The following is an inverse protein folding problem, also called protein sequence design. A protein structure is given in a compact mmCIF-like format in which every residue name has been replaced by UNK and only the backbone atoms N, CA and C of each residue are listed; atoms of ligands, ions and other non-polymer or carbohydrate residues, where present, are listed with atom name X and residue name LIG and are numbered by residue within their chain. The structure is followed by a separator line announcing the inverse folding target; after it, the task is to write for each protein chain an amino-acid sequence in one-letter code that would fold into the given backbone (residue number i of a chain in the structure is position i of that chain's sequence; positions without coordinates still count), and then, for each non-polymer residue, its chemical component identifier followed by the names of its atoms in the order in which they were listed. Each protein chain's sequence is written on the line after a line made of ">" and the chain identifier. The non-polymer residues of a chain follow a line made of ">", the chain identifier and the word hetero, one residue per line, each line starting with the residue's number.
data_IF_997531337436
#
_entry.id   IF_997531337436
#
_cell.length_a   1.000
_cell.length_b   1.000
_cell.length_c   1.000
_cell.angle_alpha   90.00
_cell.angle_beta   90.00
_cell.angle_gamma   90.00
#
_symmetry.space_group_name_H-M   'P 1'
#
loop_
_entity.id
_entity.type
_entity.pdbx_description
1 polymer ?
#
# COMPACT_ATOMS: atom_id res chain seq x y z
N UNK A 1 -35.67 -18.25 -2.38
CA UNK A 1 -35.27 -18.49 -0.88
C UNK A 1 -33.52 -18.44 -1.52
N UNK A 2 -33.25 -16.98 -0.10
CA UNK A 2 -32.09 -16.20 -0.54
C UNK A 2 -31.04 -17.42 -0.02
N UNK A 3 -29.69 -17.12 -0.54
CA UNK A 3 -28.66 -17.94 -0.34
C UNK A 3 -28.28 -17.34 0.93
N UNK A 4 -28.06 -18.36 2.18
CA UNK A 4 -27.41 -18.29 3.11
C UNK A 4 -25.73 -17.61 2.69
N UNK A 5 -25.72 -16.13 2.93
CA UNK A 5 -23.89 -15.29 3.14
C UNK A 5 -23.52 -16.83 4.00
N UNK A 6 -22.41 -17.22 3.82
CA UNK A 6 -20.91 -17.74 4.62
C UNK A 6 -20.81 -16.70 5.35
N UNK A 7 -20.97 -17.35 7.02
CA UNK A 7 -20.38 -16.70 8.26
C UNK A 7 -19.34 -16.26 8.46
N UNK A 8 -18.15 -17.43 7.88
CA UNK A 8 -16.57 -17.02 7.70
C UNK A 8 -16.23 -16.19 6.82
N UNK A 9 -17.11 -16.39 5.43
CA UNK A 9 -16.47 -15.30 4.72
C UNK A 9 -17.10 -13.98 4.20
N UNK A 10 -18.60 -14.17 4.23
CA UNK A 10 -19.41 -13.08 4.97
C UNK A 10 -19.43 -12.64 3.36
N UNK A 11 -19.59 -13.87 2.14
CA UNK A 11 -19.62 -13.67 0.69
C UNK A 11 -18.47 -13.26 0.03
N UNK A 12 -17.13 -13.18 0.85
CA UNK A 12 -16.50 -12.83 0.01
C UNK A 12 -15.52 -14.06 -0.78
N UNK A 13 -16.35 -15.49 -0.65
CA UNK A 13 -15.07 -16.39 -0.82
C UNK A 13 -13.58 -16.30 -0.74
N UNK A 14 -12.93 -15.57 0.19
CA UNK A 14 -12.08 -15.66 0.95
C UNK A 14 -11.69 -15.33 2.39
N UNK A 15 -11.11 -15.66 3.33
CA UNK A 15 -10.95 -14.86 4.55
C UNK A 15 -9.21 -14.23 4.19
N UNK A 16 -9.47 -13.55 5.30
CA UNK A 16 -7.65 -12.54 5.64
C UNK A 16 -7.42 -12.44 6.95
N UNK A 17 -6.68 -12.97 7.02
CA UNK A 17 -6.26 -13.28 8.66
C UNK A 17 -4.67 -12.54 9.20
N UNK A 18 -3.88 -12.66 10.43
CA UNK A 18 -2.56 -12.66 10.21
C UNK A 18 -2.04 -13.62 10.63
N UNK A 19 -0.57 -13.39 10.38
CA UNK A 19 0.36 -15.00 9.95
C UNK A 19 1.68 -14.17 10.17
N UNK A 20 2.58 -14.06 11.40
CA UNK A 20 3.43 -13.59 11.75
C UNK A 20 3.82 -12.13 11.14
N UNK A 21 4.47 -11.23 10.81
CA UNK A 21 4.71 -10.17 10.42
C UNK A 21 3.59 -10.05 9.43
N UNK A 22 2.86 -10.52 8.73
CA UNK A 22 2.13 -10.21 7.03
C UNK A 22 0.63 -10.79 7.64
N UNK A 23 0.21 -10.07 6.21
CA UNK A 23 -1.56 -10.25 6.06
C UNK A 23 -1.52 -11.49 6.04
N UNK A 24 -2.76 -11.92 5.29
CA UNK A 24 -2.65 -13.10 4.33
C UNK A 24 -3.77 -13.62 4.47
N UNK A 25 -4.04 -13.97 2.79
CA UNK A 25 -5.34 -14.71 2.53
C UNK A 25 -5.25 -16.01 1.68
N UNK A 26 -6.56 -16.81 2.37
CA UNK A 26 -6.90 -18.16 1.67
C UNK A 26 -8.50 -18.37 1.14
N UNK A 27 -8.56 -18.81 0.19
CA UNK A 27 -10.05 -19.19 -0.21
C UNK A 27 -10.52 -19.34 0.68
N UNK A 28 -11.70 -19.39 1.04
CA UNK A 28 -12.89 -19.76 2.10
C UNK A 28 -13.12 -21.23 1.72
N UNK A 29 -12.34 -21.91 2.69
CA UNK A 29 -12.63 -23.69 2.76
C UNK A 29 -14.19 -24.27 3.06
N UNK A 30 -15.06 -23.31 3.61
CA UNK A 30 -16.47 -23.41 3.89
C UNK A 30 -16.97 -23.42 2.68
N UNK A 31 -16.57 -22.57 1.46
CA UNK A 31 -17.40 -22.13 0.40
C UNK A 31 -16.69 -23.03 -0.82
N UNK A 32 -15.39 -23.56 -0.75
CA UNK A 32 -15.14 -24.44 -1.69
C UNK A 32 -14.38 -25.51 -1.40
N UNK A 33 -14.94 -26.46 -0.84
CA UNK A 33 -14.15 -27.63 -0.35
C UNK A 33 -14.08 -28.55 -1.79
N UNK A 34 -14.84 -28.73 -2.61
CA UNK A 34 -14.87 -29.19 -4.37
C UNK A 34 -15.37 -27.57 -5.00
N UNK A 35 -14.82 -27.72 -6.21
CA UNK A 35 -15.51 -26.43 -6.94
C UNK A 35 -16.75 -27.05 -8.12
N UNK A 36 -17.76 -26.90 -7.44
CA UNK A 36 -19.20 -27.09 -8.10
C UNK A 36 -18.61 -27.16 -10.10
N UNK A 37 -18.58 -25.74 -10.11
CA UNK A 37 -18.38 -25.70 -11.92
C UNK A 37 -17.45 -26.34 -12.34
N UNK A 38 -16.23 -26.95 -12.00
CA UNK A 38 -14.89 -27.68 -12.40
C UNK A 38 -14.45 -28.52 -11.64
N UNK A 39 -15.15 -29.35 -10.62
CA UNK A 39 -14.56 -30.36 -9.96
C UNK A 39 -13.34 -30.43 -9.31
N UNK A 40 -12.58 -28.99 -9.07
CA UNK A 40 -11.22 -28.78 -8.57
C UNK A 40 -9.97 -28.81 -10.09
N UNK A 41 -10.59 -29.23 -10.95
CA UNK A 41 -9.55 -29.13 -12.30
C UNK A 41 -9.15 -27.75 -12.74
N UNK A 42 -10.04 -26.81 -11.94
CA UNK A 42 -9.67 -25.44 -12.52
C UNK A 42 -9.95 -24.82 -13.72
N UNK A 43 -10.27 -25.82 -14.71
CA UNK A 43 -10.41 -25.69 -16.22
C UNK A 43 -12.07 -26.16 -16.15
N UNK A 44 -12.91 -25.01 -17.10
CA UNK A 44 -13.84 -25.14 -17.43
C UNK A 44 -14.23 -25.11 -19.02
N UNK A 45 -15.13 -26.04 -19.78
CA UNK A 45 -15.46 -26.04 -21.04
C UNK A 45 -16.40 -25.41 -21.43
N UNK A 46 -16.33 -24.43 -22.62
CA UNK A 46 -17.06 -23.69 -23.02
C UNK A 46 -17.87 -23.80 -24.60
N UNK A 47 -18.99 -23.70 -25.04
CA UNK A 47 -19.14 -23.75 -26.39
C UNK A 47 -18.90 -22.54 -27.11
N UNK A 48 -18.21 -22.34 -28.11
CA UNK A 48 -17.82 -21.22 -29.00
C UNK A 48 -19.16 -21.20 -29.93
N UNK A 49 -19.73 -20.07 -30.94
CA UNK A 49 -20.61 -19.48 -32.28
C UNK A 49 -20.62 -21.28 -32.91
N UNK A 50 -19.55 -21.43 -33.33
CA UNK A 50 -19.56 -22.61 -34.25
C UNK A 50 -19.61 -24.37 -33.47
N UNK A 51 -19.98 -24.32 -32.47
CA UNK A 51 -20.03 -25.85 -31.69
C UNK A 51 -18.59 -26.41 -31.62
N UNK A 52 -17.09 -25.59 -31.43
CA UNK A 52 -16.34 -26.34 -31.07
C UNK A 52 -16.39 -25.74 -29.49
N UNK A 53 -15.93 -26.47 -28.59
CA UNK A 53 -15.15 -26.80 -27.39
C UNK A 53 -13.74 -25.71 -26.65
N UNK A 54 -13.70 -25.01 -26.40
CA UNK A 54 -12.72 -24.22 -25.87
C UNK A 54 -12.54 -24.61 -24.38
N UNK A 55 -11.08 -24.57 -23.64
CA UNK A 55 -11.23 -24.68 -22.28
C UNK A 55 -10.66 -22.99 -21.83
N UNK A 56 -11.44 -22.87 -20.84
CA UNK A 56 -11.43 -21.44 -19.82
C UNK A 56 -11.10 -21.51 -18.58
N UNK A 57 -10.10 -21.07 -17.92
CA UNK A 57 -10.17 -21.04 -16.72
C UNK A 57 -11.60 -20.52 -15.79
N UNK A 58 -11.49 -21.66 -14.64
CA UNK A 58 -13.18 -21.46 -13.62
C UNK A 58 -12.82 -20.29 -12.80
N UNK A 59 -13.48 -19.77 -12.31
CA UNK A 59 -13.59 -18.54 -11.73
C UNK A 59 -12.80 -18.66 -10.27
N UNK A 60 -12.92 -20.06 -9.86
CA UNK A 60 -12.25 -20.79 -8.62
C UNK A 60 -10.54 -20.55 -8.30
N UNK A 61 -10.41 -20.79 -9.77
CA UNK A 61 -8.49 -20.54 -9.71
C UNK A 61 -7.92 -18.86 -9.78
N UNK A 62 -9.09 -18.32 -11.06
CA UNK A 62 -9.57 -16.67 -10.47
C UNK A 62 -8.81 -16.33 -8.95
N UNK A 63 -9.61 -17.18 -7.87
CA UNK A 63 -9.90 -16.67 -6.28
C UNK A 63 -9.01 -16.46 -5.99
N UNK A 64 -7.85 -17.99 -6.38
CA UNK A 64 -6.74 -18.52 -6.05
C UNK A 64 -5.74 -17.55 -5.50
N UNK A 65 -5.62 -17.23 -7.15
CA UNK A 65 -4.94 -16.60 -7.82
C UNK A 65 -5.14 -15.19 -7.13
N UNK A 66 -5.83 -14.84 -7.24
CA UNK A 66 -5.99 -13.70 -6.21
C UNK A 66 -5.14 -13.76 -4.79
N UNK A 67 -5.65 -14.18 -4.05
CA UNK A 67 -5.12 -14.72 -2.89
C UNK A 67 -3.68 -15.00 -3.04
N UNK A 68 -3.06 -15.45 -3.79
CA UNK A 68 -1.60 -15.62 -3.96
C UNK A 68 -1.16 -14.18 -4.08
N UNK A 69 -1.78 -13.21 -4.87
CA UNK A 69 -1.43 -12.04 -5.45
C UNK A 69 -1.41 -11.14 -4.41
N UNK A 70 -2.58 -10.94 -2.90
CA UNK A 70 -1.98 -10.23 -1.94
C UNK A 70 -1.22 -10.89 -1.26
N UNK A 71 -1.04 -12.35 -1.14
CA UNK A 71 -0.15 -13.10 -0.45
C UNK A 71 1.21 -12.39 -0.75
N UNK A 72 1.70 -12.29 -1.77
CA UNK A 72 2.64 -11.48 -2.52
C UNK A 72 2.75 -9.98 -2.14
N UNK A 73 1.53 -9.32 -2.06
CA UNK A 73 1.96 -7.59 -1.81
C UNK A 73 2.52 -7.60 -0.68
N UNK A 74 2.94 -8.29 0.36
CA UNK A 74 3.59 -8.16 1.59
C UNK A 74 3.14 -7.07 2.56
N UNK A 75 1.50 -6.99 2.53
CA UNK A 75 0.75 -5.94 3.53
C UNK A 75 1.24 -6.48 5.13
N UNK A 76 1.48 -5.08 5.11
CA UNK A 76 1.51 -5.62 7.29
C UNK A 76 0.54 -6.45 8.13
N UNK A 77 0.86 -7.10 8.95
CA UNK A 77 -0.46 -7.95 9.42
C UNK A 77 -1.37 -7.05 9.99
N UNK A 78 -1.23 -5.93 10.93
CA UNK A 78 -2.07 -5.31 11.32
C UNK A 78 -2.81 -4.36 10.55
N UNK A 79 -2.70 -4.21 9.29
CA UNK A 79 -4.08 -3.94 8.01
C UNK A 79 -4.45 -5.17 7.51
N UNK A 80 -4.64 -6.16 8.04
CA UNK A 80 -5.54 -7.47 7.38
C UNK A 80 -6.92 -7.14 7.88
N UNK A 81 -7.35 -6.30 8.68
CA UNK A 81 -8.84 -6.26 8.40
C UNK A 81 -9.75 -4.26 7.72
N UNK A 82 -8.48 -3.78 7.63
CA UNK A 82 -8.37 -2.30 6.63
C UNK A 82 -9.47 -2.43 5.30
N UNK A 83 -9.79 -1.87 5.36
CA UNK A 83 -11.26 -1.71 3.70
C UNK A 83 -11.02 -0.64 3.64
N UNK A 84 -11.71 -0.07 2.32
CA UNK A 84 -11.81 1.35 1.88
C UNK A 84 -13.05 1.85 2.74
N UNK A 85 -13.66 0.98 2.96
CA UNK A 85 -15.53 0.62 3.50
C UNK A 85 -15.61 1.46 4.93
N UNK A 86 -14.31 0.79 5.95
CA UNK A 86 -14.21 1.36 7.10
C UNK A 86 -13.79 2.43 7.58
N UNK A 87 -13.28 3.13 6.19
CA UNK A 87 -12.33 4.44 6.64
C UNK A 87 -13.46 5.32 7.21
N UNK A 88 -12.66 6.13 8.23
CA UNK A 88 -13.64 6.57 9.39
C UNK A 88 -12.80 8.49 8.53
N UNK A 89 -14.37 9.25 8.25
CA UNK A 89 -14.16 10.37 8.16
C UNK A 89 -14.57 11.60 9.45
N UNK A 90 -13.58 12.57 9.10
CA UNK A 90 -13.62 13.12 10.29
C UNK A 90 -13.33 14.94 9.90
N UNK A 91 -13.05 14.73 8.33
CA UNK A 91 -13.01 16.33 7.58
C UNK A 91 -13.55 16.04 6.24
N UNK A 92 -13.24 16.72 5.59
CA UNK A 92 -13.46 17.00 4.29
C UNK A 92 -12.31 16.54 2.96
N UNK A 93 -11.09 16.66 3.47
CA UNK A 93 -10.04 16.11 2.56
C UNK A 93 -9.98 14.47 2.62
N UNK A 94 -10.26 13.87 4.13
CA UNK A 94 -10.94 12.65 4.39
C UNK A 94 -11.35 11.92 3.25
N UNK A 95 -12.67 12.80 3.17
CA UNK A 95 -13.77 11.98 2.17
C UNK A 95 -13.25 12.25 0.90
N UNK A 96 -12.38 13.48 0.20
CA UNK A 96 -12.12 13.72 -1.06
C UNK A 96 -10.86 12.22 -1.06
N UNK A 97 -10.17 11.66 -0.20
CA UNK A 97 -9.14 11.30 -0.24
C UNK A 97 -9.44 9.32 -0.46
N UNK A 98 -10.57 8.91 0.30
CA UNK A 98 -11.36 7.91 0.10
C UNK A 98 -11.81 8.04 -1.35
N UNK A 99 -12.87 8.88 -1.47
CA UNK A 99 -13.16 9.30 -3.00
C UNK A 99 -12.35 8.96 -4.17
N UNK A 100 -11.09 9.88 -4.18
CA UNK A 100 -10.21 9.23 -5.18
C UNK A 100 -9.22 7.82 -5.02
N UNK A 101 -8.78 7.15 -3.66
CA UNK A 101 -9.17 6.12 -3.82
C UNK A 101 -10.04 5.14 -4.20
N UNK A 102 -11.24 5.39 -4.19
CA UNK A 102 -12.48 4.40 -4.96
C UNK A 102 -12.22 4.57 -6.24
N UNK A 103 -11.74 5.84 -6.76
CA UNK A 103 -11.79 6.04 -8.37
C UNK A 103 -11.26 5.35 -9.30
N UNK A 104 -9.64 5.34 -8.39
CA UNK A 104 -8.60 4.71 -8.12
C UNK A 104 -8.83 3.65 -8.71
N UNK A 105 -8.95 3.13 -7.93
CA UNK A 105 -9.38 1.50 -7.58
C UNK A 105 -10.13 1.33 -9.03
N UNK A 106 -11.36 2.00 -9.50
CA UNK A 106 -12.13 1.27 -10.50
C UNK A 106 -11.77 1.67 -11.64
N UNK A 107 -11.24 2.35 -11.91
CA UNK A 107 -10.11 3.19 -13.33
C UNK A 107 -9.34 1.75 -13.41
N UNK A 108 -8.57 1.16 -12.65
CA UNK A 108 -7.35 1.28 -13.08
C UNK A 108 -7.57 -0.63 -13.94
N UNK A 109 -6.71 -0.59 -15.08
CA UNK A 109 -5.54 0.13 -15.57
C UNK A 109 -5.57 1.27 -15.99
N UNK A 110 -6.28 1.96 -16.60
CA UNK A 110 -6.67 3.24 -17.27
C UNK A 110 -5.99 4.40 -16.65
N UNK A 111 -5.71 4.74 -15.51
CA UNK A 111 -5.29 6.06 -14.41
C UNK A 111 -3.68 6.01 -15.26
N UNK A 112 -2.92 7.22 -15.58
CA UNK A 112 -2.00 7.65 -16.46
C UNK A 112 -1.01 7.81 -14.70
N UNK A 113 -1.50 8.00 -13.54
CA UNK A 113 -1.00 8.66 -12.31
C UNK A 113 -1.42 7.50 -11.40
N UNK A 114 0.15 7.73 -10.35
CA UNK A 114 -0.01 7.12 -9.18
C UNK A 114 -0.77 8.14 -8.04
N UNK A 115 -0.58 8.12 -7.09
CA UNK A 115 -1.31 8.74 -5.65
C UNK A 115 -0.01 8.93 -4.42
N UNK A 116 0.27 10.03 -4.13
CA UNK A 116 0.59 10.47 -2.92
C UNK A 116 0.01 11.19 -2.21
N UNK A 117 -0.04 10.47 -1.34
CA UNK A 117 -0.90 10.41 0.00
C UNK A 117 0.12 11.84 1.43
N UNK A 118 -0.44 13.01 1.43
CA UNK A 118 0.50 13.98 2.33
C UNK A 118 -0.84 14.27 3.74
N UNK A 119 0.07 14.49 4.99
CA UNK A 119 -0.71 14.83 6.10
C UNK A 119 -0.08 14.40 7.12
N UNK A 120 -0.63 14.61 8.43
CA UNK A 120 0.12 13.86 9.58
C UNK A 120 -0.26 13.07 9.43
N UNK A 121 0.60 12.88 11.10
CA UNK A 121 -0.07 11.10 11.46
C UNK A 121 -1.54 10.92 11.97
N UNK A 122 -1.91 9.55 11.85
CA UNK A 122 -2.97 9.66 12.16
C UNK A 122 -4.45 9.34 11.04
N UNK A 123 -4.15 10.30 10.35
CA UNK A 123 -4.90 10.85 9.35
C UNK A 123 -5.57 9.82 8.38
N UNK A 124 -5.24 8.45 8.55
CA UNK A 124 -5.46 7.77 7.73
C UNK A 124 -4.77 6.89 6.55
N UNK A 125 -3.74 7.91 6.04
CA UNK A 125 -2.96 7.28 4.81
C UNK A 125 -2.87 5.69 4.16
N UNK A 126 -2.00 5.22 5.67
CA UNK A 126 -1.16 3.95 4.83
C UNK A 126 -2.58 2.91 4.86
N UNK A 127 -3.56 3.26 5.48
CA UNK A 127 -5.08 2.54 5.49
C UNK A 127 -5.75 2.91 4.18
N UNK A 128 -5.81 4.04 3.56
CA UNK A 128 -6.10 4.03 2.03
C UNK A 128 -4.92 3.49 1.23
N UNK A 129 -3.88 3.62 0.94
CA UNK A 129 -2.87 2.79 0.31
C UNK A 129 -3.10 1.22 0.59
N UNK A 130 -3.23 0.87 1.52
CA UNK A 130 -3.34 -0.60 1.85
C UNK A 130 -5.07 -1.23 1.02
N UNK A 131 -5.99 -0.02 1.46
CA UNK A 131 -7.23 -0.46 0.94
C UNK A 131 -7.38 -0.12 -0.79
N UNK A 132 -6.44 0.56 -0.96
CA UNK A 132 -6.27 0.38 -2.77
C UNK A 132 -6.09 -0.91 -3.27
N UNK A 133 -4.62 -1.68 -2.68
CA UNK A 133 -4.10 -2.74 -3.03
C UNK A 133 -4.71 -3.86 -2.71
N UNK A 134 -5.53 -4.21 -1.40
CA UNK A 134 -6.50 -4.83 -0.94
C UNK A 134 -7.63 -5.19 -2.25
N UNK A 135 -8.04 -4.50 -2.76
CA UNK A 135 -9.48 -4.51 -3.43
C UNK A 135 -8.59 -4.63 -5.33
N UNK A 136 -7.62 -3.91 -5.44
CA UNK A 136 -6.80 -4.17 -6.83
C UNK A 136 -6.07 -5.88 -6.65
N UNK A 137 -6.02 -6.25 -5.82
CA UNK A 137 -5.28 -7.53 -5.56
C UNK A 137 -6.22 -8.46 -5.57
N UNK A 138 -7.15 -8.41 -4.25
CA UNK A 138 -8.47 -9.33 -4.41
C UNK A 138 -9.78 -9.34 -5.35
N UNK A 139 -9.97 -8.27 -5.47
CA UNK A 139 -10.92 -7.91 -6.72
C UNK A 139 -10.90 -7.68 -8.41
N UNK A 140 -9.73 -7.44 -8.85
CA UNK A 140 -9.00 -7.30 -9.74
C UNK A 140 -8.20 -8.30 -10.75
N UNK A 141 -7.25 -8.53 -9.07
CA UNK A 141 -6.48 -9.65 -9.85
C UNK A 141 -4.68 -9.36 -10.11
N UNK A 142 -4.79 -7.86 -9.92
CA UNK A 142 -3.50 -7.13 -9.80
C UNK A 142 -2.30 -7.31 -8.98
N UNK A 143 -1.22 -7.53 -9.80
CA UNK A 143 -0.18 -7.61 -8.73
C UNK A 143 0.63 -6.00 -8.10
N UNK A 144 0.67 -6.50 -6.48
CA UNK A 144 1.14 -5.39 -6.23
C UNK A 144 1.91 -5.68 -4.92
N UNK A 145 2.62 -4.96 -4.65
CA UNK A 145 3.64 -4.69 -3.58
C UNK A 145 3.57 -3.75 -2.64
N UNK A 146 3.87 -3.75 -0.70
CA UNK A 146 3.70 -2.95 -0.37
C UNK A 146 5.39 -2.57 0.50
N UNK A 147 5.84 -1.74 0.63
CA UNK A 147 7.12 -1.70 1.04
C UNK A 147 6.96 -0.49 2.43
N UNK A 148 7.55 -0.64 3.44
CA UNK A 148 7.59 0.45 4.58
C UNK A 148 8.94 0.82 4.25
N UNK A 149 9.71 1.98 3.44
CA UNK A 149 11.13 2.49 2.94
C UNK A 149 11.79 2.40 4.45
N UNK A 150 11.46 2.44 5.98
CA UNK A 150 12.67 2.18 6.55
C UNK A 150 13.20 0.79 6.71
N UNK A 151 12.13 -0.62 6.40
CA UNK A 151 12.12 -1.41 6.86
C UNK A 151 13.34 -2.16 5.31
N UNK A 152 12.75 -1.68 4.41
CA UNK A 152 13.56 -1.81 3.00
C UNK A 152 15.04 -1.06 3.31
N UNK A 153 15.62 -0.21 3.94
CA UNK A 153 16.84 0.13 3.98
C UNK A 153 17.37 -0.69 4.99
N UNK A 154 16.63 -1.15 5.96
CA UNK A 154 17.38 -2.23 7.37
C UNK A 154 17.52 -3.60 6.60
N UNK A 155 16.42 -3.65 5.69
CA UNK A 155 17.07 -5.24 4.65
C UNK A 155 17.98 -5.24 3.58
N UNK A 156 17.90 -4.25 3.38
CA UNK A 156 18.81 -3.84 1.99
C UNK A 156 20.56 -3.89 2.94
N UNK A 157 21.01 -3.27 4.21
CA UNK A 157 21.64 -3.19 4.83
C UNK A 157 22.02 -4.41 5.78
N UNK A 158 21.19 -5.53 5.76
CA UNK A 158 21.10 -6.86 6.45
C UNK A 158 21.74 -7.71 4.98
N UNK A 159 21.19 -7.17 3.97
CA UNK A 159 21.47 -7.94 2.48
C UNK A 159 23.30 -7.80 2.47
N UNK A 160 23.53 -6.91 2.60
CA UNK A 160 25.44 -6.78 2.49
C UNK A 160 25.99 -7.90 3.28
N UNK A 161 25.31 -8.35 4.48
CA UNK A 161 26.07 -9.16 4.75
C UNK A 161 26.32 -10.62 4.60
N UNK A 162 24.91 -10.49 3.57
CA UNK A 162 25.15 -11.84 3.09
C UNK A 162 25.18 -12.25 1.91
N UNK A 163 25.75 -10.37 1.42
CA UNK A 163 26.70 -10.34 -0.09
C UNK A 163 25.39 -10.55 -0.76
N UNK A 164 23.80 -10.02 -0.78
CA UNK A 164 23.62 -9.48 -1.91
C UNK A 164 23.53 -8.33 -2.37
N UNK A 165 23.08 -7.93 -3.59
CA UNK A 165 23.06 -6.68 -4.15
C UNK A 165 22.26 -5.87 -3.76
N UNK A 166 22.27 -4.69 -3.14
CA UNK A 166 21.16 -3.51 -3.93
C UNK A 166 20.23 -3.88 -4.59
N UNK A 167 20.50 -4.34 -5.94
CA UNK A 167 19.67 -4.46 -7.22
C UNK A 167 18.56 -5.45 -6.81
N UNK A 168 19.05 -6.59 -5.98
CA UNK A 168 18.60 -7.79 -6.16
C UNK A 168 17.19 -7.68 -5.43
N UNK A 169 17.37 -6.46 -4.11
CA UNK A 169 16.67 -6.78 -2.95
C UNK A 169 15.47 -5.51 -3.23
N UNK A 170 15.87 -5.05 -4.14
CA UNK A 170 14.61 -3.74 -4.99
C UNK A 170 14.54 -3.91 -6.26
N UNK A 171 14.50 -5.02 -6.51
CA UNK A 171 13.89 -5.07 -8.11
C UNK A 171 13.03 -5.75 -8.27
N UNK A 172 11.82 -6.75 -7.45
CA UNK A 172 11.01 -6.94 -6.89
C UNK A 172 9.86 -5.74 -6.68
N UNK A 173 10.43 -4.71 -6.13
CA UNK A 173 9.61 -3.30 -5.71
C UNK A 173 9.33 -2.40 -7.23
N UNK A 174 10.51 -2.53 -7.78
CA UNK A 174 10.62 -1.65 -9.04
C UNK A 174 9.73 -2.22 -10.18
N UNK A 175 9.86 -3.43 -10.24
CA UNK A 175 8.84 -4.26 -12.06
C UNK A 175 7.55 -4.33 -11.30
N UNK A 176 6.92 -3.80 -10.00
CA UNK A 176 5.66 -4.09 -9.41
C UNK A 176 4.97 -3.26 -10.16
N UNK A 177 3.72 -3.78 -10.80
CA UNK A 177 2.81 -3.25 -11.56
C UNK A 177 1.84 -1.98 -10.50
N UNK A 178 2.05 -2.49 -9.68
CA UNK A 178 1.00 -1.19 -8.38
C UNK A 178 2.67 -1.37 -7.00
N UNK A 179 2.76 -0.30 -6.48
CA UNK A 179 3.81 -0.23 -5.53
C UNK A 179 3.72 0.67 -4.38
N UNK A 180 2.98 0.37 -3.91
CA UNK A 180 2.95 1.15 -2.14
C UNK A 180 4.43 0.99 -1.55
N UNK A 181 5.16 2.55 -1.51
CA UNK A 181 6.23 2.91 -0.70
C UNK A 181 5.49 4.13 0.66
N UNK A 182 5.50 3.37 1.68
CA UNK A 182 4.88 3.65 3.18
C UNK A 182 6.02 4.42 3.59
N UNK A 183 5.72 5.54 4.58
CA UNK A 183 6.20 6.59 5.84
C UNK A 183 7.81 6.66 4.41
N UNK A 184 7.33 7.62 3.52
CA UNK A 184 8.39 8.10 2.39
C UNK A 184 8.46 9.49 3.38
N UNK A 185 10.60 9.30 3.46
CA UNK A 185 10.83 10.83 4.23
C UNK A 185 11.28 10.17 5.60
N UNK A 186 10.45 9.95 6.05
CA UNK A 186 10.90 9.18 7.21
C UNK A 186 12.19 8.64 7.10
N UNK A 187 13.60 9.17 8.49
CA UNK A 187 14.20 9.01 7.69
C UNK A 187 15.59 9.79 8.47
N UNK A 188 17.29 9.70 8.33
CA UNK A 188 18.68 10.76 8.41
C UNK A 188 18.36 11.34 7.37
N UNK A 189 17.74 10.93 6.40
CA UNK A 189 18.29 11.05 4.95
C UNK A 189 19.87 11.21 4.79
N UNK A 190 20.68 10.62 5.07
CA UNK A 190 21.43 10.36 4.61
C UNK A 190 21.87 10.19 3.21
N UNK A 191 22.88 10.50 2.49
CA UNK A 191 22.96 10.60 0.70
C UNK A 191 22.84 8.89 0.59
N UNK A 192 22.83 7.88 1.22
CA UNK A 192 22.87 6.52 1.21
C UNK A 192 21.37 6.01 1.07
N UNK A 193 20.78 6.74 2.23
CA UNK A 193 18.94 6.40 2.22
C UNK A 193 18.39 7.41 0.59
N UNK A 194 18.91 8.29 0.34
CA UNK A 194 18.78 9.33 -0.71
C UNK A 194 19.01 9.01 -2.09
N UNK A 195 20.16 7.67 -2.40
CA UNK A 195 20.31 7.22 -3.20
C UNK A 195 19.55 6.39 -3.77
N UNK A 196 19.55 5.12 -2.55
CA UNK A 196 18.26 4.43 -2.76
C UNK A 196 16.79 4.33 -3.38
N UNK A 197 16.29 5.75 -2.79
CA UNK A 197 15.08 6.73 -3.10
C UNK A 197 15.29 6.86 -4.21
N UNK A 198 16.16 7.60 -5.05
CA UNK A 198 15.86 7.74 -6.07
C UNK A 198 16.44 6.70 -7.01
N UNK A 199 16.86 5.52 -6.76
CA UNK A 199 17.04 4.49 -8.07
C UNK A 199 15.30 4.19 -7.72
N UNK A 200 14.92 3.82 -6.73
CA UNK A 200 13.24 3.50 -6.97
C UNK A 200 12.35 4.20 -7.74
N UNK A 201 12.60 5.41 -6.88
CA UNK A 201 11.35 6.75 -7.86
C UNK A 201 12.10 6.43 -9.26
N UNK A 202 13.09 6.74 -9.64
CA UNK A 202 13.68 6.99 -10.71
C UNK A 202 13.52 5.91 -11.58
N UNK A 203 13.51 4.44 -11.59
CA UNK A 203 13.13 3.88 -12.20
C UNK A 203 11.58 3.33 -12.52
N UNK A 204 10.85 3.95 -11.61
CA UNK A 204 9.06 3.96 -11.92
C UNK A 204 8.85 5.27 -12.57
N UNK A 205 9.46 6.44 -12.59
CA UNK A 205 9.09 7.18 -13.35
C UNK A 205 9.75 7.25 -15.22
N UNK A 206 10.76 6.53 -15.59
CA UNK A 206 10.88 5.92 -16.82
C UNK A 206 9.92 4.91 -17.19
N UNK A 207 9.28 4.50 -16.24
CA UNK A 207 8.42 2.97 -16.55
C UNK A 207 7.12 3.42 -16.38
N UNK A 208 6.60 4.75 -16.10
CA UNK A 208 5.45 5.41 -15.29
C UNK A 208 4.33 4.64 -16.67
N UNK A 209 4.12 4.85 -18.23
CA UNK A 209 3.21 4.35 -18.42
C UNK A 209 2.79 2.66 -18.08
N UNK A 210 3.59 1.90 -17.44
CA UNK A 210 3.10 0.98 -17.07
C UNK A 210 3.38 0.30 -15.80
N UNK A 211 3.73 1.11 -14.65
CA UNK A 211 4.26 0.91 -13.31
C UNK A 211 3.86 1.97 -12.74
N UNK A 212 2.26 2.10 -11.88
CA UNK A 212 1.75 3.05 -10.88
C UNK A 212 2.09 2.86 -9.42
N UNK A 213 2.68 3.81 -9.13
CA UNK A 213 3.07 4.18 -7.41
C UNK A 213 2.25 4.88 -6.45
N UNK A 214 1.99 4.05 -5.31
CA UNK A 214 1.29 4.60 -4.09
C UNK A 214 2.34 5.22 -3.21
N UNK A 215 2.44 6.20 -2.49
CA UNK A 215 3.22 6.94 -1.54
C UNK A 215 2.20 7.33 -0.09
N UNK A 216 3.07 6.93 0.75
CA UNK A 216 2.55 7.99 1.73
C UNK A 216 3.52 8.83 2.64
N UNK A 217 3.41 9.62 3.17
CA UNK A 217 4.59 10.87 3.85
C UNK A 217 3.76 11.79 4.78
N UNK A 218 4.89 11.97 5.61
CA UNK A 218 4.05 12.70 6.57
C UNK A 218 4.28 14.37 6.48
N UNK A 219 5.16 14.34 5.35
CA UNK A 219 5.89 15.80 4.75
C UNK A 219 4.69 16.15 3.94
N UNK A 220 4.83 17.48 3.78
CA UNK A 220 3.54 18.20 3.06
C UNK A 220 4.11 19.20 2.16
N UNK A 221 3.48 19.69 0.97
CA UNK A 221 4.22 20.91 0.40
C UNK A 221 4.79 22.18 1.16
N UNK A 222 3.89 22.38 2.71
CA UNK A 222 4.15 23.05 3.30
C UNK A 222 4.49 22.95 4.87
N UNK A 223 5.44 24.12 4.98
CA UNK A 223 6.19 23.52 5.94
C UNK A 223 5.35 23.81 7.75
N UNK A 224 4.29 24.40 7.79
CA UNK A 224 3.22 24.54 8.46
C UNK A 224 2.55 23.18 8.95
N UNK A 225 2.37 22.89 7.59
CA UNK A 225 1.43 21.10 7.78
C UNK A 225 2.44 20.02 7.98
N UNK A 226 3.46 19.80 7.92
CA UNK A 226 4.66 19.05 7.75
C UNK A 226 4.38 18.58 9.34
N UNK A 227 4.01 16.77 9.67
CA UNK A 227 4.58 16.86 10.77
C UNK A 227 3.17 17.54 11.94
N UNK A 228 2.82 17.71 11.49
CA UNK A 228 1.82 18.49 12.43
C UNK A 228 0.53 17.92 13.36
N UNK A 229 1.36 17.03 14.11
CA UNK A 229 0.11 16.39 15.26
C UNK A 229 1.24 15.77 16.81
N UNK A 230 1.44 16.83 17.23
CA UNK A 230 1.89 17.13 18.23
C UNK A 230 3.01 15.77 19.12
N UNK A 231 3.63 16.46 20.29
CA UNK A 231 4.86 15.81 21.06
C UNK A 231 3.72 14.69 22.10
N UNK A 232 3.85 13.53 20.79
CA UNK A 232 3.81 12.09 21.52
C UNK A 232 5.27 11.52 21.91
N UNK A 233 4.64 11.00 23.27
CA UNK A 233 5.44 10.04 23.99
C UNK A 233 6.64 9.23 22.73
N UNK A 234 5.89 8.60 21.80
CA UNK A 234 6.72 7.95 20.62
C UNK A 234 7.78 8.78 19.69
N UNK A 235 7.13 10.03 19.72
CA UNK A 235 8.34 11.01 18.75
C UNK A 235 9.21 11.85 19.72
N UNK A 236 8.66 11.67 21.12
CA UNK A 236 9.86 12.74 21.89
C UNK A 236 11.08 10.96 21.92
N UNK A 237 10.78 10.26 21.85
CA UNK A 237 11.49 9.34 21.81
C UNK A 237 12.93 8.84 20.61
N UNK A 238 12.54 8.67 19.98
CA UNK A 238 13.16 9.26 18.56
C UNK A 238 13.64 10.75 18.42
N UNK A 239 13.37 11.70 19.09
CA UNK A 239 13.78 12.77 19.07
C UNK A 239 14.82 13.13 20.34
N UNK A 240 14.66 12.28 21.49
CA UNK A 240 15.23 12.60 22.87
C UNK A 240 16.99 11.50 22.41
N UNK A 241 17.24 10.99 21.76
CA UNK A 241 18.05 9.97 21.00
C UNK A 241 18.78 10.74 20.34
N UNK A 242 18.87 12.08 19.66
CA UNK A 242 19.84 13.09 19.55
C UNK A 242 19.86 14.17 20.23
N UNK A 243 20.81 14.54 21.08
CA UNK A 243 21.20 15.68 22.43
C UNK A 243 21.28 16.74 21.37
N UNK A 244 20.86 17.42 20.11
CA UNK A 244 20.92 18.42 19.65
C UNK A 244 19.75 19.32 19.07
N UNK A 245 18.91 20.21 19.91
CA UNK A 245 18.24 21.23 20.00
C UNK A 245 17.54 21.70 18.77
N UNK A 246 18.94 22.13 17.55
CA UNK A 246 18.63 22.18 16.73
C UNK A 246 18.78 20.98 15.60
N UNK A 247 18.73 19.85 15.65
CA UNK A 247 17.94 19.21 14.84
C UNK A 247 17.07 18.69 14.98
N UNK A 248 16.36 19.00 16.41
CA UNK A 248 14.91 18.91 16.53
C UNK A 248 14.28 19.85 15.40
N UNK A 249 14.64 21.05 15.63
CA UNK A 249 13.76 22.59 15.49
C UNK A 249 14.18 22.16 13.80
N UNK A 250 14.65 21.62 12.70
CA UNK A 250 15.08 21.38 11.76
C UNK A 250 13.78 20.42 10.88
N UNK A 251 13.94 19.67 11.31
CA UNK A 251 13.33 18.16 10.78
C UNK A 251 12.00 18.61 11.08
N UNK A 252 11.08 19.26 11.92
CA UNK A 252 9.64 19.60 12.07
C UNK A 252 9.51 21.19 11.25
N UNK A 253 10.22 21.57 10.67
CA UNK A 253 9.95 22.52 9.44
C UNK A 253 10.41 21.75 7.82
N UNK A 254 10.35 21.18 7.71
CA UNK A 254 11.02 20.36 6.70
C UNK A 254 10.00 20.08 5.52
N UNK A 255 9.80 20.92 4.65
CA UNK A 255 8.79 20.36 3.35
C UNK A 255 9.12 18.53 2.83
N UNK A 256 8.56 17.85 2.05
CA UNK A 256 8.22 16.63 1.40
C UNK A 256 9.67 17.21 0.37
N UNK A 257 9.65 18.42 -0.25
CA UNK A 257 10.47 18.73 -1.20
C UNK A 257 12.27 18.89 -0.91
N UNK A 258 12.26 19.37 0.58
CA UNK A 258 13.52 19.52 1.09
C UNK A 258 14.18 18.64 1.36
N UNK A 259 13.05 17.49 2.11
CA UNK A 259 13.59 16.04 2.40
C UNK A 259 14.06 15.21 1.48
N UNK A 260 13.19 15.32 0.40
CA UNK A 260 14.04 14.25 -0.97
C UNK A 260 14.38 14.72 -1.94
N UNK A 261 14.92 16.03 -2.04
CA UNK A 261 15.56 16.82 -2.91
C UNK A 261 14.61 17.11 -4.07
N UNK A 262 15.29 18.14 -4.65
CA UNK A 262 14.13 18.61 -6.16
C UNK A 262 13.85 17.82 -6.82
N UNK A 263 15.25 17.15 -7.51
CA UNK A 263 14.48 15.69 -8.24
C UNK A 263 13.89 15.06 -7.97
N UNK A 264 13.77 13.89 -6.69
CA UNK A 264 13.01 12.91 -6.45
C UNK A 264 11.35 13.98 -6.49
N UNK A 265 11.36 15.16 -6.20
CA UNK A 265 10.14 15.69 -5.59
C UNK A 265 9.63 15.62 -6.95
N UNK A 266 10.26 16.42 -8.04
CA UNK A 266 9.50 16.95 -9.38
C UNK A 266 9.28 15.33 -10.19
N UNK A 267 9.74 14.23 -10.18
CA UNK A 267 9.63 12.86 -10.05
C UNK A 267 8.10 12.70 -9.92
N UNK A 268 8.04 12.67 -8.77
CA UNK A 268 6.97 12.10 -7.55
C UNK A 268 5.61 13.04 -7.95
N UNK A 269 5.62 14.66 -8.37
CA UNK A 269 4.82 15.63 -9.11
C UNK A 269 4.33 14.71 -10.45
N UNK A 270 5.02 14.15 -11.27
CA UNK A 270 4.62 14.17 -12.44
C UNK A 270 3.85 12.86 -12.47
N UNK A 271 4.56 11.71 -11.50
CA UNK A 271 3.88 10.44 -11.96
C UNK A 271 2.72 10.32 -10.60
N UNK A 272 2.72 11.18 -9.99
CA UNK A 272 1.57 10.63 -8.80
C UNK A 272 0.41 12.15 -8.42
N UNK A 273 -0.94 12.11 -8.53
CA UNK A 273 -1.82 13.21 -8.03
C UNK A 273 -1.47 13.16 -6.38
N UNK A 274 -0.92 14.40 -6.02
CA UNK A 274 -0.84 14.96 -4.60
C UNK A 274 -2.21 14.87 -3.82
N UNK A 275 -2.30 14.41 -2.96
CA UNK A 275 -3.98 14.24 -1.84
C UNK A 275 -2.91 14.51 -0.29
N UNK A 276 -3.45 15.86 -0.26
CA UNK A 276 -3.50 16.19 0.96
C UNK A 276 -4.32 15.87 2.16
N UNK A 277 -4.01 15.07 2.85
CA UNK A 277 -5.05 14.88 4.25
C UNK A 277 -4.94 15.27 5.35
N UNK A 278 -6.31 15.95 6.07
CA UNK A 278 -5.88 16.70 7.34
C UNK A 278 -7.01 15.94 8.08
N UNK A 279 -6.77 16.16 9.37
CA UNK A 279 -8.12 15.05 10.44
C UNK A 279 -7.71 14.92 11.65
N UNK A 280 -8.57 14.31 12.47
CA UNK A 280 -8.31 13.57 13.92
C UNK A 280 -7.24 12.75 13.24
N UNK A 281 -6.31 12.76 14.56
CA UNK A 281 -5.24 11.25 14.57
C UNK A 281 -6.70 10.03 15.54
N UNK A 282 -6.85 9.48 14.36
CA UNK A 282 -7.45 7.99 15.11
C UNK A 282 -6.89 7.20 15.76
N UNK A 283 -5.75 7.06 15.84
CA UNK A 283 -4.86 6.39 16.70
C UNK A 283 -4.94 6.52 17.95
N UNK A 284 -4.91 7.97 18.07
CA UNK A 284 -5.60 8.25 19.82
C UNK A 284 -6.82 8.44 20.32
N UNK A 285 -7.53 8.47 19.39
CA UNK A 285 -9.02 8.36 19.77
C UNK A 285 -9.18 7.38 20.45
N UNK A 286 -8.73 5.94 19.94
CA UNK A 286 -8.59 4.47 20.36
C UNK A 286 -8.35 4.25 21.75
N UNK A 287 -6.74 5.26 22.38
CA UNK A 287 -6.75 5.29 23.58
C UNK A 287 -7.62 5.98 24.47
N UNK A 288 -8.58 6.81 23.98
CA UNK A 288 -9.85 7.83 25.25
C UNK A 288 -11.02 6.99 25.57
N UNK A 289 -11.39 6.01 24.62
CA UNK A 289 -12.12 5.53 25.02
C UNK A 289 -11.76 4.10 25.86
N UNK A 290 -11.00 3.28 26.09
CA UNK A 290 -10.60 2.55 27.46
C UNK A 290 -10.51 3.71 28.90
#
# INVERSE_FOLDING_TARGET
>A
MGKRVCDNCKGKRYVIFQKGKFARAIICQRCYSVCDKCGGDGIIFKKGENNYTYANKCDCTMLENRSVLFNEAMIPAQFAQVTLEDFQISHHTQEEARTNSQKFVDSYPIQERGLLFMGPVGVGKTHLAVGIIKKLTLEKGVSCKFVDFFHLLADIKEGYSGGKSDKEIIEPFVKAPVLVVDELGKGRNNEWESNILDQIISNRYNNSNELVTIITTNYTTRRDSTLSVTRTRATKNLLASTKDKNYEKEVLQETLQERVGERIFSRLVEICRIIEIEGKDFRSLKYSED
#
